data_IF_055772834124
#
_entry.id   IF_055772834124
#
_cell.length_a   1.000
_cell.length_b   1.000
_cell.length_c   1.000
_cell.angle_alpha   90.00
_cell.angle_beta   90.00
_cell.angle_gamma   90.00
#
_symmetry.space_group_name_H-M   'P 1'
#
loop_
_entity.id
_entity.type
_entity.pdbx_description
1 polymer ?
#
# COMPACT_ATOMS: atom_id res chain seq x y z
N UNK A 1 9.19 -18.60 3.82
CA UNK A 1 8.35 -17.85 2.54
C UNK A 1 7.55 -16.38 3.40
N UNK A 2 8.06 -15.40 2.87
CA UNK A 2 7.45 -13.84 3.25
C UNK A 2 5.85 -13.95 2.56
N UNK A 3 5.14 -13.66 3.10
CA UNK A 3 3.74 -12.85 2.47
C UNK A 3 3.15 -11.38 2.29
N UNK A 4 3.10 -11.11 1.14
CA UNK A 4 2.95 -9.29 0.89
C UNK A 4 1.71 -9.22 0.25
N UNK A 5 0.44 -9.02 1.01
CA UNK A 5 -0.29 -8.60 0.02
C UNK A 5 -0.52 -6.70 -0.30
N UNK A 6 -0.36 -6.60 -1.55
CA UNK A 6 -0.70 -5.53 -1.93
C UNK A 6 -2.50 -4.78 -2.22
N UNK A 7 -3.57 -4.11 -1.17
CA UNK A 7 -4.43 -4.00 -1.93
C UNK A 7 -5.05 -2.67 -2.49
N UNK A 8 -5.09 -2.76 -3.48
CA UNK A 8 -5.54 -0.82 -3.84
C UNK A 8 -6.61 -1.01 -4.54
N UNK A 9 -7.37 0.22 -4.71
CA UNK A 9 -7.90 0.65 -5.67
C UNK A 9 -7.15 1.91 -6.92
N UNK A 10 -7.60 1.98 -7.75
CA UNK A 10 -6.92 2.99 -9.02
C UNK A 10 -7.56 2.80 -10.13
N UNK A 11 -8.58 4.21 -10.33
CA UNK A 11 -9.44 4.70 -11.95
C UNK A 11 -8.29 4.88 -12.97
N UNK A 12 -7.69 5.74 -13.37
CA UNK A 12 -6.85 6.07 -14.38
C UNK A 12 -5.56 5.08 -14.03
N UNK A 13 -4.94 4.41 -13.85
CA UNK A 13 -4.13 3.64 -13.82
C UNK A 13 -2.50 3.90 -12.64
N UNK A 14 -3.02 5.57 -12.34
CA UNK A 14 -1.53 6.24 -11.80
C UNK A 14 -1.83 5.28 -10.41
N UNK A 15 -2.53 5.07 -9.14
CA UNK A 15 -2.32 4.21 -8.32
C UNK A 15 -2.13 2.74 -8.50
N UNK A 16 -2.37 2.04 -9.80
CA UNK A 16 -2.27 0.86 -10.40
C UNK A 16 0.34 0.82 -10.64
N UNK A 17 0.49 2.00 -11.04
CA UNK A 17 1.72 2.17 -11.48
C UNK A 17 1.90 1.78 -10.31
N UNK A 18 1.88 2.70 -9.15
CA UNK A 18 2.52 2.62 -7.98
C UNK A 18 2.63 1.23 -7.03
N UNK A 19 1.35 0.24 -7.24
CA UNK A 19 1.32 -1.18 -6.93
C UNK A 19 1.99 -1.55 -7.29
N UNK A 20 2.44 -1.64 -8.72
CA UNK A 20 3.46 -2.60 -9.58
C UNK A 20 5.13 -2.63 -8.85
N UNK A 21 5.20 -1.10 -9.04
CA UNK A 21 6.33 -0.57 -8.44
C UNK A 21 6.65 -0.63 -7.16
N UNK A 22 6.10 -1.36 -6.06
CA UNK A 22 6.31 -1.26 -4.71
C UNK A 22 6.40 -3.03 -4.93
N UNK A 23 5.70 -3.90 -5.89
CA UNK A 23 5.22 -5.39 -5.88
C UNK A 23 6.77 -5.59 -6.84
N UNK A 24 7.69 -4.45 -7.17
CA UNK A 24 9.04 -5.04 -8.17
C UNK A 24 9.95 -4.73 -6.88
N UNK A 25 9.79 -4.21 -5.72
CA UNK A 25 10.73 -3.55 -5.12
C UNK A 25 10.69 -4.72 -4.12
N UNK A 26 9.52 -5.45 -3.39
CA UNK A 26 9.50 -6.93 -3.00
C UNK A 26 10.20 -7.64 -3.54
N UNK A 27 9.95 -7.93 -5.12
CA UNK A 27 10.49 -9.10 -5.47
C UNK A 27 12.32 -8.92 -5.96
N UNK A 28 12.83 -7.71 -5.85
CA UNK A 28 14.13 -7.51 -6.00
C UNK A 28 14.71 -7.79 -4.41
N UNK A 29 14.22 -6.95 -3.33
CA UNK A 29 14.90 -7.65 -1.86
C UNK A 29 14.81 -9.10 -2.05
N UNK A 30 13.48 -9.80 -2.09
CA UNK A 30 13.81 -11.32 -2.40
C UNK A 30 14.74 -12.15 -2.90
N UNK A 31 15.18 -11.48 -4.02
CA UNK A 31 16.40 -11.94 -4.72
C UNK A 31 17.63 -11.66 -3.54
N UNK A 32 17.86 -10.17 -3.87
CA UNK A 32 18.62 -9.63 -2.71
C UNK A 32 19.00 -10.63 -1.39
N UNK A 33 18.20 -11.41 -1.03
CA UNK A 33 18.21 -12.12 0.31
C UNK A 33 17.82 -13.30 -0.08
N UNK A 34 17.88 -13.54 -1.32
CA UNK A 34 17.72 -15.62 -1.15
C UNK A 34 17.07 -15.90 -0.55
N UNK A 35 15.53 -15.18 -0.61
CA UNK A 35 14.34 -15.35 -0.06
C UNK A 35 13.06 -15.33 -0.51
N UNK A 36 12.73 -16.70 -0.69
CA UNK A 36 11.11 -16.89 -1.49
C UNK A 36 10.01 -15.54 -0.54
N UNK A 37 8.86 -15.02 -1.68
CA UNK A 37 8.46 -14.07 -1.06
C UNK A 37 6.75 -14.37 -1.86
N UNK A 38 5.66 -14.47 -1.60
CA UNK A 38 4.93 -14.61 -2.11
C UNK A 38 4.26 -13.37 -2.13
N UNK A 39 3.83 -12.64 -3.48
CA UNK A 39 2.73 -11.61 -3.54
C UNK A 39 1.60 -11.78 -4.12
N UNK A 40 0.52 -11.05 -3.34
CA UNK A 40 -0.54 -10.86 -3.61
C UNK A 40 -0.85 -9.26 -4.25
N UNK A 41 -1.15 -8.85 -5.77
CA UNK A 41 -1.59 -7.55 -6.16
C UNK A 41 -3.26 -7.76 -6.25
N UNK A 42 -3.37 -7.18 -5.71
CA UNK A 42 -4.96 -7.13 -5.95
C UNK A 42 -5.76 -5.72 -5.76
N UNK A 43 -5.99 -5.49 -7.41
CA UNK A 43 -6.75 -4.07 -7.69
C UNK A 43 -8.34 -4.31 -7.12
N UNK A 44 -9.00 -4.03 -6.56
CA UNK A 44 -10.15 -3.73 -6.17
C UNK A 44 -11.16 -2.97 -7.18
N UNK A 45 -12.09 -4.67 -7.45
CA UNK A 45 -12.60 -3.78 -8.68
C UNK A 45 -14.60 -3.92 -8.76
N UNK A 46 -15.05 -2.88 -9.33
CA UNK A 46 -16.37 -2.30 -9.19
C UNK A 46 -17.63 -3.27 -9.49
N UNK A 47 -17.33 -4.75 -10.15
CA UNK A 47 -17.61 -6.03 -10.09
C UNK A 47 -17.79 -6.68 -8.49
N UNK A 48 -16.21 -6.22 -7.54
CA UNK A 48 -16.89 -6.50 -6.53
C UNK A 48 -17.81 -5.82 -5.82
N UNK A 49 -18.50 -4.81 -5.35
CA UNK A 49 -18.90 -3.69 -4.79
C UNK A 49 -20.14 -4.22 -5.26
N UNK A 50 -21.40 -4.49 -4.42
CA UNK A 50 -22.38 -5.14 -4.78
C UNK A 50 -23.03 -4.51 -3.37
N UNK A 51 -24.29 -3.66 -4.13
CA UNK A 51 -25.04 -2.34 -3.34
C UNK A 51 -24.59 -1.77 -2.37
N UNK A 52 -22.90 -0.72 -2.65
CA UNK A 52 -22.11 -0.31 -1.80
C UNK A 52 -21.18 -1.37 -0.46
N UNK A 53 -21.24 -2.66 -0.51
CA UNK A 53 -20.63 -2.87 -0.18
C UNK A 53 -19.79 -4.08 -0.92
N UNK A 54 -18.56 -4.07 -0.40
CA UNK A 54 -17.33 -4.74 -0.91
C UNK A 54 -17.31 -6.77 -0.58
N UNK A 55 -17.54 -7.37 -1.75
CA UNK A 55 -18.45 -8.81 -1.36
C UNK A 55 -17.12 -9.73 -2.23
N UNK A 56 -15.86 -9.98 -1.58
CA UNK A 56 -14.67 -10.93 -2.20
C UNK A 56 -14.64 -11.88 -0.41
N UNK A 57 -15.35 -12.41 0.24
CA UNK A 57 -14.64 -13.11 1.54
C UNK A 57 -13.72 -14.30 1.20
N UNK A 58 -13.17 -14.84 0.11
CA UNK A 58 -12.23 -15.35 0.11
C UNK A 58 -10.74 -14.73 -0.26
N UNK A 59 -11.10 -13.37 -0.34
CA UNK A 59 -9.62 -12.61 -0.19
C UNK A 59 -9.91 -12.26 1.07
N UNK A 60 -10.56 -11.95 1.76
CA UNK A 60 -10.71 -11.58 3.18
C UNK A 60 -10.24 -12.93 4.45
N UNK A 61 -10.88 -13.95 3.96
CA UNK A 61 -9.81 -15.01 4.75
C UNK A 61 -8.06 -14.90 4.20
N UNK A 62 -7.84 -14.81 2.75
CA UNK A 62 -6.61 -14.59 2.43
C UNK A 62 -5.64 -14.28 3.18
N UNK A 63 -6.21 -12.68 3.42
CA UNK A 63 -5.44 -11.78 3.69
C UNK A 63 -5.01 -11.98 5.00
N UNK A 64 -5.59 -12.70 6.01
CA UNK A 64 -5.23 -13.21 7.58
C UNK A 64 -3.49 -14.03 7.01
N UNK A 65 -3.56 -14.75 5.90
CA UNK A 65 -2.39 -15.55 6.13
C UNK A 65 -1.49 -14.91 5.66
N UNK A 66 -1.23 -13.39 5.40
CA UNK A 66 -0.18 -12.97 4.87
C UNK A 66 0.61 -12.08 5.96
N UNK A 67 1.92 -11.84 6.07
CA UNK A 67 2.68 -11.35 7.34
C UNK A 67 2.62 -9.65 6.98
N UNK A 68 2.51 -8.97 6.19
CA UNK A 68 2.12 -7.47 5.48
C UNK A 68 1.15 -7.40 4.59
N UNK A 69 0.35 -6.19 5.12
CA UNK A 69 -0.46 -5.40 3.87
C UNK A 69 -0.27 -4.30 3.46
N UNK A 70 -0.23 -3.95 1.97
CA UNK A 70 0.36 -2.93 1.63
C UNK A 70 -1.19 -2.03 1.23
N UNK A 71 -1.40 -1.00 1.53
CA UNK A 71 -3.04 -0.15 1.24
C UNK A 71 -2.24 0.65 0.39
N UNK A 72 -3.53 0.86 -0.47
CA UNK A 72 -3.26 1.72 -1.76
C UNK A 72 -5.12 2.33 -2.22
N UNK A 73 -4.69 3.79 -2.25
CA UNK A 73 -6.06 4.52 -2.93
C UNK A 73 -5.75 6.24 -3.60
N UNK A 74 -6.41 6.48 -4.63
CA UNK A 74 -5.77 7.78 -5.07
C UNK A 74 -6.74 8.39 -3.76
N UNK A 75 -6.30 9.56 -3.66
CA UNK A 75 -7.01 10.42 -3.19
C UNK A 75 -8.35 11.53 -3.73
N UNK A 76 -9.60 11.57 -3.08
CA UNK A 76 -10.43 12.01 -3.70
C UNK A 76 -11.42 12.68 -2.52
N UNK A 77 -11.62 14.47 -3.04
CA UNK A 77 -11.88 14.78 -2.02
C UNK A 77 -11.60 15.35 -0.66
N UNK A 78 -10.16 15.01 -0.34
CA UNK A 78 -8.94 14.66 0.71
C UNK A 78 -8.96 13.52 1.29
N UNK A 79 -9.06 12.09 0.86
CA UNK A 79 -9.72 11.20 1.50
C UNK A 79 -9.49 9.70 0.76
N UNK A 80 -9.71 8.47 0.80
CA UNK A 80 -9.66 7.27 0.17
C UNK A 80 -10.87 7.59 -0.55
N UNK A 81 -10.40 6.88 -1.87
CA UNK A 81 -11.70 6.83 -3.20
C UNK A 81 -13.07 5.61 -2.10
N UNK A 82 -14.02 6.13 -2.35
CA UNK A 82 -15.24 5.33 -1.98
C UNK A 82 -15.08 3.54 -2.53
N UNK A 83 -14.25 3.16 -3.71
CA UNK A 83 -14.31 1.69 -3.68
C UNK A 83 -13.49 1.09 -2.44
N UNK A 84 -12.28 1.87 -2.12
CA UNK A 84 -11.27 1.46 -0.98
C UNK A 84 -12.04 1.23 0.06
N UNK A 85 -12.90 2.70 0.10
CA UNK A 85 -13.48 2.76 1.46
C UNK A 85 -14.94 1.30 1.79
N UNK A 86 -15.12 0.64 0.50
CA UNK A 86 -15.89 -0.61 0.89
C UNK A 86 -15.10 -1.52 1.36
N UNK A 87 -13.99 -1.69 0.96
CA UNK A 87 -12.82 -2.85 1.38
C UNK A 87 -12.83 -2.38 2.89
N UNK A 88 -12.05 -1.47 3.10
CA UNK A 88 -11.70 -1.25 4.56
C UNK A 88 -13.38 -1.37 5.64
N UNK A 89 -14.09 -0.99 4.77
CA UNK A 89 -15.31 -1.33 5.74
C UNK A 89 -16.18 -2.72 6.30
N UNK A 90 -15.59 -3.50 4.63
CA UNK A 90 -15.87 -4.91 4.71
C UNK A 90 -15.08 -5.97 5.40
N UNK A 91 -13.76 -5.37 5.83
CA UNK A 91 -12.84 -5.80 7.21
C UNK A 91 -13.21 -5.92 8.63
N UNK A 92 -14.47 -5.25 8.70
CA UNK A 92 -14.53 -5.34 10.39
C UNK A 92 -14.76 -6.76 10.95
N UNK A 93 -14.94 -7.72 10.00
CA UNK A 93 -15.04 -9.13 10.58
C UNK A 93 -13.70 -9.46 11.50
N UNK A 94 -12.49 -9.35 10.08
CA UNK A 94 -10.54 -9.49 10.36
C UNK A 94 -10.72 -8.28 11.97
N UNK A 95 -11.28 -7.57 11.71
CA UNK A 95 -10.42 -6.54 12.95
C UNK A 95 -11.29 -7.08 14.17
N UNK A 96 -12.92 -7.60 14.48
CA UNK A 96 -13.71 -8.12 15.19
C UNK A 96 -12.32 -8.96 15.98
N UNK A 97 -11.86 -10.20 15.27
CA UNK A 97 -11.06 -11.16 15.77
C UNK A 97 -9.35 -10.66 15.70
N UNK A 98 -9.27 -9.43 15.05
CA UNK A 98 -7.96 -9.07 15.62
C UNK A 98 -7.09 -10.28 14.31
N UNK A 99 -7.22 -10.27 13.36
CA UNK A 99 -6.96 -11.17 11.98
C UNK A 99 -5.67 -10.77 11.35
N UNK A 100 -5.61 -9.18 11.69
CA UNK A 100 -4.32 -8.59 11.09
C UNK A 100 -3.29 -8.00 12.48
N UNK A 101 -3.78 -8.67 13.68
CA UNK A 101 -2.98 -7.83 14.60
C UNK A 101 -1.43 -8.52 14.81
N UNK A 102 -0.52 -7.10 14.65
CA UNK A 102 0.92 -7.52 14.63
C UNK A 102 1.55 -8.00 13.38
N UNK A 103 0.73 -7.69 12.32
CA UNK A 103 0.97 -7.75 11.02
C UNK A 103 1.67 -6.74 10.55
N UNK A 104 2.54 -6.35 9.32
CA UNK A 104 3.33 -5.07 9.14
C UNK A 104 1.83 -4.63 8.28
N UNK A 105 2.11 -3.46 8.19
CA UNK A 105 1.14 -2.38 7.11
C UNK A 105 2.27 -1.16 6.52
N UNK A 106 1.62 -0.80 5.48
CA UNK A 106 2.37 0.66 4.61
C UNK A 106 1.08 1.04 3.76
N UNK A 107 1.33 2.03 3.73
CA UNK A 107 -0.03 2.73 2.47
C UNK A 107 0.70 3.24 0.88
N UNK A 108 0.32 3.75 -0.03
CA UNK A 108 0.22 5.01 -0.81
C UNK A 108 -0.84 5.14 -1.43
N UNK A 109 -0.62 6.63 -1.68
CA UNK A 109 -1.69 7.32 -2.53
C UNK A 109 -1.23 8.07 -3.94
N UNK A 110 -2.26 8.18 -4.66
CA UNK A 110 -1.67 9.23 -5.94
C UNK A 110 -2.96 10.30 -5.71
N UNK A 111 -2.52 11.85 -6.85
CA UNK A 111 -3.46 12.61 -6.79
C UNK A 111 -3.24 13.29 -7.98
N UNK A 112 -3.99 14.44 -8.80
CA UNK A 112 -3.40 15.29 -9.74
C UNK A 112 -3.01 16.35 -9.29
N UNK A 113 -2.60 16.89 -8.01
CA UNK A 113 -1.76 17.96 -7.80
C UNK A 113 -0.74 17.53 -7.05
N UNK A 114 0.35 18.28 -6.20
CA UNK A 114 1.41 18.10 -5.77
C UNK A 114 1.16 18.13 -4.55
N UNK A 115 -0.04 18.78 -4.00
CA UNK A 115 -0.25 18.94 -2.71
C UNK A 115 -1.58 18.79 -2.68
N UNK A 116 -2.31 17.88 -2.69
CA UNK A 116 -4.05 17.49 -2.95
C UNK A 116 -4.41 17.25 -1.66
N UNK A 117 -4.04 17.32 -0.62
CA UNK A 117 -4.40 16.53 0.67
C UNK A 117 -3.80 15.23 0.81
N UNK A 118 -3.34 14.53 0.19
CA UNK A 118 -2.97 13.20 -0.12
C UNK A 118 -2.50 12.67 1.17
N UNK A 119 -1.61 13.68 2.12
CA UNK A 119 -1.44 13.16 3.80
C UNK A 119 -3.05 12.28 4.41
N UNK A 120 -3.96 13.05 4.00
CA UNK A 120 -4.83 12.70 4.70
C UNK A 120 -5.08 10.93 4.31
N UNK A 121 -5.80 11.18 2.69
CA UNK A 121 -5.88 9.42 2.95
C UNK A 121 -4.75 9.07 3.43
N UNK A 122 -3.15 9.36 3.42
CA UNK A 122 -2.41 8.32 4.53
C UNK A 122 -2.82 8.34 5.72
N UNK A 123 -3.16 8.90 6.38
CA UNK A 123 -3.75 9.24 7.65
C UNK A 123 -4.86 8.23 8.12
N UNK A 124 -5.87 7.99 6.56
CA UNK A 124 -6.96 7.58 7.08
C UNK A 124 -6.74 5.93 6.89
N UNK A 125 -5.09 5.38 6.27
CA UNK A 125 -4.68 4.33 5.96
C UNK A 125 -3.81 3.78 7.00
N UNK A 126 -3.29 4.31 7.85
CA UNK A 126 -2.19 4.60 8.89
C UNK A 126 -3.51 4.19 10.96
N UNK A 127 -4.94 4.50 10.63
CA UNK A 127 -6.06 4.61 11.35
C UNK A 127 -7.08 3.37 10.89
N UNK A 128 -6.89 2.83 9.55
CA UNK A 128 -6.82 1.58 9.42
C UNK A 128 -5.88 0.63 9.98
N UNK A 129 -4.97 0.90 10.29
CA UNK A 129 -3.99 -0.20 10.05
C UNK A 129 -4.02 -0.06 11.63
N UNK A 130 -4.31 0.69 12.55
CA UNK A 130 -4.01 1.24 13.68
C UNK A 130 -5.43 0.35 14.42
N UNK A 131 -6.56 0.27 13.75
CA UNK A 131 -7.59 -0.68 14.31
C UNK A 131 -7.87 -1.57 14.10
N UNK A 132 -6.65 -2.57 13.16
CA UNK A 132 -6.45 -3.66 13.00
C UNK A 132 -5.41 -3.83 13.69
N UNK A 133 -4.72 -3.50 14.84
CA UNK A 133 -3.60 -3.89 15.51
C UNK A 133 -2.45 -3.78 15.02
N UNK A 134 -2.23 -3.42 13.50
CA UNK A 134 -1.03 -3.78 12.55
C UNK A 134 0.38 -2.65 13.07
N UNK A 135 1.27 -3.10 12.53
CA UNK A 135 2.58 -2.29 12.81
C UNK A 135 2.67 -1.21 11.43
N UNK A 136 2.81 -0.06 11.71
CA UNK A 136 2.81 1.16 10.52
C UNK A 136 4.21 1.16 10.31
N UNK A 137 4.81 1.03 8.72
CA UNK A 137 5.94 1.11 8.49
C UNK A 137 5.39 2.57 7.32
N UNK A 138 6.52 3.70 7.29
CA UNK A 138 6.78 4.51 6.60
C UNK A 138 7.98 4.56 6.22
N UNK A 139 8.35 5.76 5.36
CA UNK A 139 9.91 5.87 4.85
C UNK A 139 10.62 6.68 5.70
N UNK A 140 12.05 6.02 5.49
CA UNK A 140 13.21 6.60 6.77
C UNK A 140 13.83 7.44 5.43
N UNK A 141 13.76 7.67 4.38
CA UNK A 141 14.51 8.85 3.60
C UNK A 141 13.91 10.32 3.65
N UNK A 142 14.84 11.14 3.94
CA UNK A 142 13.98 12.44 4.01
C UNK A 142 14.00 12.73 2.20
N UNK A 143 13.09 13.83 2.23
CA UNK A 143 13.03 14.43 0.86
C UNK A 143 14.29 14.81 -0.22
N UNK A 144 13.88 13.95 -1.28
CA UNK A 144 15.11 13.86 -2.18
C UNK A 144 16.83 13.39 -1.89
N UNK A 145 16.20 12.44 -1.07
CA UNK A 145 17.16 11.37 -0.62
C UNK A 145 18.09 10.53 -1.91
N UNK A 146 19.36 10.28 -1.69
CA UNK A 146 20.20 9.53 -2.60
C UNK A 146 20.28 10.15 -4.12
N UNK A 147 20.81 8.67 -5.16
CA UNK A 147 20.65 9.62 -6.57
C UNK A 147 19.02 9.58 -7.48
N UNK A 148 18.82 8.58 -6.81
CA UNK A 148 16.90 8.82 -7.77
C UNK A 148 15.95 9.39 -6.78
N UNK A 149 16.79 10.41 -5.85
CA UNK A 149 15.92 11.58 -6.01
C UNK A 149 14.64 10.71 -4.82
N UNK A 150 14.72 10.07 -4.19
CA UNK A 150 13.63 9.38 -3.14
C UNK A 150 12.90 10.30 -2.29
N UNK A 151 11.56 10.01 -2.14
CA UNK A 151 10.46 11.18 -1.45
C UNK A 151 10.50 12.23 -1.61
N UNK A 152 10.38 12.94 -3.13
CA UNK A 152 10.55 14.14 -3.58
C UNK A 152 9.77 14.97 -3.00
N UNK A 153 8.81 14.76 -2.50
CA UNK A 153 7.62 15.07 -1.73
C UNK A 153 7.63 15.32 -0.48
N UNK A 154 8.56 14.95 0.54
CA UNK A 154 8.86 14.69 1.67
C UNK A 154 7.74 14.18 2.94
N UNK A 155 7.24 13.43 2.45
CA UNK A 155 6.34 12.65 3.43
C UNK A 155 6.64 11.36 3.37
N UNK A 156 7.09 11.32 5.20
CA UNK A 156 7.91 9.73 5.53
C UNK A 156 6.78 8.52 6.08
N UNK A 157 5.18 9.25 6.21
CA UNK A 157 3.86 8.13 6.28
C UNK A 157 3.35 7.42 5.18
N UNK A 158 3.89 7.33 4.44
CA UNK A 158 4.03 6.38 3.03
C UNK A 158 4.45 6.97 1.33
N UNK A 159 3.78 6.36 0.53
CA UNK A 159 4.00 6.77 -0.51
C UNK A 159 3.24 7.74 -0.96
N UNK A 160 3.27 9.20 -1.62
CA UNK A 160 2.63 10.25 -2.07
C UNK A 160 3.24 10.64 -3.85
N UNK A 161 2.44 10.53 -4.64
CA UNK A 161 2.45 10.29 -6.00
C UNK A 161 1.76 11.56 -6.92
N UNK A 162 2.32 12.16 -7.69
CA UNK A 162 1.01 12.80 -8.54
C UNK A 162 0.96 11.91 -10.06
N UNK A 163 0.08 12.07 -10.64
CA UNK A 163 0.00 11.49 -11.99
C UNK A 163 0.09 12.81 -13.11
N UNK A 164 1.24 12.57 -14.09
CA UNK A 164 1.10 13.03 -14.80
C UNK A 164 0.24 13.86 -15.98
N UNK A 165 -0.08 14.81 -16.82
CA UNK A 165 -1.13 14.89 -17.64
C UNK A 165 -0.96 13.71 -18.95
N UNK A 166 0.24 12.96 -18.92
CA UNK A 166 -0.22 11.86 -19.94
C UNK A 166 -0.65 10.20 -19.25
N UNK A 167 -0.60 10.84 -17.51
CA UNK A 167 -0.83 9.42 -16.40
C UNK A 167 -0.15 9.15 -16.47
N UNK A 168 1.36 9.32 -16.49
CA UNK A 168 3.15 8.78 -16.00
C UNK A 168 2.99 9.08 -14.99
N UNK A 169 3.58 8.52 -13.98
CA UNK A 169 4.54 8.94 -12.54
C UNK A 169 5.64 8.78 -13.24
N UNK A 170 6.34 10.31 -12.24
CA UNK A 170 7.72 10.55 -12.13
C UNK A 170 8.77 9.52 -11.92
N UNK A 171 9.71 9.52 -12.25
CA UNK A 171 10.84 8.24 -12.35
C UNK A 171 10.81 8.28 -10.60
N UNK A 172 11.21 9.62 -9.99
CA UNK A 172 11.96 9.44 -8.59
C UNK A 172 10.64 8.75 -7.77
N UNK A 173 8.64 9.14 -7.97
CA UNK A 173 8.16 8.39 -7.83
C UNK A 173 7.90 7.04 -7.64
N UNK A 174 8.14 6.60 -8.71
CA UNK A 174 8.88 5.07 -9.05
C UNK A 174 9.40 4.45 -8.23
N UNK A 175 10.64 5.18 -8.13
CA UNK A 175 11.81 4.59 -7.17
C UNK A 175 11.89 4.58 -5.78
N UNK A 176 10.35 5.78 -5.34
CA UNK A 176 10.19 5.74 -4.02
C UNK A 176 9.10 4.87 -3.79
N UNK A 177 8.67 3.99 -4.65
CA UNK A 177 7.45 2.88 -4.19
C UNK A 177 8.07 1.87 -4.19
N UNK A 178 9.28 1.23 -5.29
CA UNK A 178 9.95 0.76 -5.58
C UNK A 178 11.07 0.13 -3.84
N UNK A 179 11.23 1.20 -3.40
CA UNK A 179 11.97 1.23 -2.17
C UNK A 179 11.38 1.04 -0.82
N UNK A 180 9.60 1.86 -1.06
CA UNK A 180 8.80 1.08 -0.24
C UNK A 180 9.05 -0.68 -0.23
N UNK A 181 8.63 -0.99 -1.08
CA UNK A 181 8.56 -2.47 -1.35
C UNK A 181 9.60 -3.47 -0.62
N UNK A 182 10.95 -2.87 -1.21
CA UNK A 182 11.93 -3.26 -0.52
C UNK A 182 11.98 -2.82 1.07
N UNK A 183 11.42 -2.39 1.33
CA UNK A 183 11.79 -1.51 2.94
C UNK A 183 10.67 -2.64 3.84
N UNK A 184 9.44 -2.93 3.19
CA UNK A 184 8.40 -4.12 4.08
C UNK A 184 8.77 -5.16 4.28
N UNK A 185 9.67 -5.79 2.59
CA UNK A 185 9.90 -6.88 2.85
C UNK A 185 10.89 -7.42 3.38
N UNK A 186 12.11 -6.25 3.42
CA UNK A 186 13.04 -6.66 4.74
C UNK A 186 12.53 -6.68 6.43
N UNK A 187 11.60 -5.75 6.47
CA UNK A 187 11.10 -6.12 7.75
C UNK A 187 10.38 -7.12 8.25
N UNK A 188 9.42 -7.61 7.23
CA UNK A 188 9.01 -8.85 7.63
C UNK A 188 9.62 -10.26 7.57
N UNK A 189 11.04 -10.26 7.07
CA UNK A 189 12.02 -11.30 7.02
C UNK A 189 12.59 -10.68 8.91
N UNK A 190 13.15 -9.56 8.82
CA UNK A 190 13.82 -9.51 10.06
C UNK A 190 12.78 -10.16 11.39
N UNK A 191 11.50 -9.93 11.42
CA UNK A 191 10.26 -10.35 12.21
C UNK A 191 10.37 -11.57 12.53
N UNK A 192 10.41 -12.52 11.06
CA UNK A 192 10.62 -13.90 10.84
C UNK A 192 11.21 -14.44 11.71
N UNK A 193 12.73 -14.21 11.63
CA UNK A 193 13.88 -14.79 11.85
C UNK A 193 13.78 -14.80 13.54
N UNK A 194 13.26 -13.91 14.30
CA UNK A 194 12.87 -14.15 15.62
C UNK A 194 12.18 -15.68 16.16
#
# INVERSE_FOLDING_TARGET
MSKIAIIYFSKTDVTGQLARAIAAGVEQQGIEQQSECEILSHRIEGREIIEGRFVNPSLMDELAEYDAIIFGSPTYMGGVAAQFKTFADASSESWYYQKWAGKIAAGFTSGGAMNGDQSMTLQYLQTLASQHGMMWVGLDKISNSGEQNLNRYGVQGGIVAQGGEDGQLHASDVATAEYLGKRVAMLVNKLSTR
#
